data_IF_766450507258
#
_entry.id   IF_766450507258
#
_cell.length_a   1.000
_cell.length_b   1.000
_cell.length_c   1.000
_cell.angle_alpha   90.00
_cell.angle_beta   90.00
_cell.angle_gamma   90.00
#
_symmetry.space_group_name_H-M   'P 1'
#
loop_
_entity.id
_entity.type
_entity.pdbx_description
1 polymer ?
#
# COMPACT_ATOMS: atom_id res chain seq x y z
N UNK A 1 35.59 -5.24 5.34
CA UNK A 1 35.70 -3.95 6.34
C UNK A 1 34.46 -3.57 6.01
N UNK A 2 33.86 -3.56 7.56
CA UNK A 2 32.21 -3.07 8.01
C UNK A 2 30.42 -3.90 7.18
N UNK A 3 30.25 -4.64 7.89
CA UNK A 3 28.94 -4.73 7.61
C UNK A 3 27.69 -4.21 7.92
N UNK A 4 27.36 -3.77 7.35
CA UNK A 4 25.66 -3.24 7.45
C UNK A 4 24.57 -4.02 7.13
N UNK A 5 24.78 -4.34 8.87
CA UNK A 5 23.36 -4.62 9.33
C UNK A 5 22.44 -3.37 9.33
N UNK A 6 21.49 -2.93 8.44
CA UNK A 6 20.58 -2.01 8.70
C UNK A 6 19.35 -2.81 8.99
N UNK A 7 18.60 -2.70 10.04
CA UNK A 7 17.49 -3.51 10.60
C UNK A 7 16.37 -3.30 9.66
N UNK A 8 15.89 -4.76 9.62
CA UNK A 8 14.99 -5.49 9.04
C UNK A 8 13.35 -4.37 9.60
N UNK A 9 13.71 -3.13 9.72
CA UNK A 9 12.01 -2.66 9.66
C UNK A 9 11.14 -3.43 8.93
N UNK A 10 10.44 -3.86 9.19
CA UNK A 10 8.76 -5.19 8.67
C UNK A 10 8.65 -4.42 7.63
N UNK A 11 9.08 -4.17 6.80
CA UNK A 11 8.32 -3.53 5.08
C UNK A 11 7.61 -4.51 4.75
N UNK A 12 5.93 -4.15 4.49
CA UNK A 12 5.18 -4.64 3.90
C UNK A 12 5.58 -5.83 2.44
N UNK A 13 5.88 -4.94 1.70
CA UNK A 13 6.20 -5.65 0.43
C UNK A 13 7.20 -4.09 -0.28
N UNK A 14 8.05 -4.97 -1.09
CA UNK A 14 8.21 -3.83 -2.08
C UNK A 14 7.51 -4.24 -3.99
N UNK A 15 7.43 -3.40 -4.18
CA UNK A 15 6.40 -3.49 -5.75
C UNK A 15 6.63 -2.12 -6.50
N UNK A 16 7.51 -3.19 -7.65
CA UNK A 16 8.27 -2.02 -8.80
C UNK A 16 8.90 -0.91 -8.17
N UNK A 17 10.03 -1.32 -7.25
CA UNK A 17 10.82 -0.63 -6.30
C UNK A 17 9.87 0.52 -5.56
N UNK A 18 8.58 0.34 -5.55
CA UNK A 18 8.04 1.30 -4.22
C UNK A 18 7.48 0.17 -2.70
N UNK A 19 8.20 0.42 -1.91
CA UNK A 19 8.17 -0.36 -0.16
C UNK A 19 6.58 0.48 -0.20
N UNK A 20 5.88 -0.54 -0.02
CA UNK A 20 4.10 -0.76 0.62
C UNK A 20 4.63 -0.23 2.30
N UNK A 21 3.67 1.23 2.51
CA UNK A 21 3.53 1.63 3.86
C UNK A 21 2.23 1.11 4.49
N UNK A 22 1.45 1.28 3.84
CA UNK A 22 -0.23 1.08 4.21
C UNK A 22 -1.07 0.04 3.49
N UNK A 23 -1.93 -0.53 3.56
CA UNK A 23 -2.04 -1.75 2.61
C UNK A 23 -3.94 -2.14 3.52
N UNK A 24 -5.02 -1.55 2.72
CA UNK A 24 -6.28 -2.38 3.18
C UNK A 24 -6.92 -3.93 2.57
N UNK A 25 -7.30 -4.44 3.14
CA UNK A 25 -7.78 -5.99 2.38
C UNK A 25 -8.81 -5.75 2.80
N UNK A 26 -10.11 -6.35 2.30
CA UNK A 26 -11.50 -6.40 2.08
C UNK A 26 -11.82 -8.17 2.23
N UNK A 27 -12.56 -8.55 2.92
CA UNK A 27 -13.35 -9.93 3.25
C UNK A 27 -12.98 -11.11 1.93
N UNK A 28 -13.49 -9.84 0.69
CA UNK A 28 -13.30 -10.27 -1.05
C UNK A 28 -11.68 -10.27 -1.02
N UNK A 29 -10.55 -10.62 -0.46
CA UNK A 29 -9.47 -10.47 -0.82
C UNK A 29 -9.22 -9.39 -1.65
N UNK A 30 -9.82 -8.53 -2.28
CA UNK A 30 -9.54 -7.33 -2.77
C UNK A 30 -8.90 -6.13 -2.15
N UNK A 31 -8.11 -5.58 -2.73
CA UNK A 31 -7.17 -4.51 -1.74
C UNK A 31 -6.99 -3.08 -2.10
N UNK A 32 -6.24 -1.96 -1.34
CA UNK A 32 -5.61 -1.16 -1.51
C UNK A 32 -4.45 -0.80 -1.07
N UNK A 33 -3.63 -0.44 -1.62
CA UNK A 33 -2.22 -0.32 -1.15
C UNK A 33 -1.59 1.17 -1.79
N UNK A 34 -0.72 1.85 -0.32
CA UNK A 34 0.17 3.00 -0.67
C UNK A 34 1.21 2.72 -0.48
N UNK A 35 1.91 3.06 -1.48
CA UNK A 35 3.53 2.87 -1.65
C UNK A 35 4.44 4.28 -2.16
N UNK A 36 5.87 4.00 -1.67
CA UNK A 36 6.81 5.32 -1.99
C UNK A 36 7.91 4.30 -2.28
N UNK A 37 8.67 5.34 -3.64
CA UNK A 37 9.42 5.40 -3.68
C UNK A 37 10.22 6.72 -3.61
N UNK A 38 11.42 7.39 -3.13
CA UNK A 38 11.90 8.48 -3.18
C UNK A 38 12.53 8.57 -4.41
N UNK A 39 12.99 7.79 -4.92
CA UNK A 39 13.93 7.62 -6.77
C UNK A 39 13.59 7.66 -7.31
N UNK A 40 12.04 7.72 -7.31
CA UNK A 40 10.99 8.14 -8.57
C UNK A 40 10.64 9.25 -8.91
N UNK A 41 10.69 9.55 -10.31
CA UNK A 41 9.54 10.59 -10.78
C UNK A 41 8.05 11.38 -9.73
N UNK A 42 7.96 10.04 -9.65
CA UNK A 42 6.29 10.39 -8.91
C UNK A 42 6.99 9.54 -7.65
N UNK A 43 7.30 10.12 -6.65
CA UNK A 43 7.43 9.06 -5.25
C UNK A 43 6.60 8.25 -5.20
N UNK A 44 5.18 8.81 -4.71
CA UNK A 44 4.08 8.12 -4.29
C UNK A 44 3.50 7.33 -5.46
N UNK A 45 2.49 6.27 -4.82
CA UNK A 45 1.57 5.19 -5.42
C UNK A 45 0.44 4.83 -4.84
N UNK A 46 -0.75 4.70 -5.65
CA UNK A 46 -1.62 3.66 -4.93
C UNK A 46 -2.16 2.99 -5.83
N UNK A 47 -2.44 1.53 -4.98
CA UNK A 47 -2.42 0.08 -6.01
C UNK A 47 -3.65 -0.27 -5.92
N UNK A 48 -4.79 -1.05 -6.68
CA UNK A 48 -5.43 -2.31 -6.26
C UNK A 48 -4.56 -3.31 -6.45
N UNK A 49 -5.11 -4.46 -5.74
CA UNK A 49 -4.82 -5.69 -5.63
C UNK A 49 -5.51 -6.77 -4.97
N UNK A 50 -5.78 -7.88 -5.42
CA UNK A 50 -6.44 -9.15 -5.18
C UNK A 50 -5.21 -9.80 -4.23
N UNK A 51 -5.60 -10.37 -3.19
CA UNK A 51 -5.09 -11.12 -2.16
C UNK A 51 -5.66 -12.69 -2.56
N UNK A 52 -4.67 -13.65 -2.79
CA UNK A 52 -4.73 -15.17 -3.19
C UNK A 52 -5.21 -16.01 -1.79
N UNK A 53 -5.36 -17.24 -2.02
CA UNK A 53 -5.44 -17.83 -1.02
C UNK A 53 -3.96 -18.28 -0.45
N UNK A 54 -3.06 -17.90 -0.46
CA UNK A 54 -1.40 -18.46 -0.25
C UNK A 54 -0.83 -16.91 -0.01
N UNK A 55 -1.60 -16.13 0.32
CA UNK A 55 -1.06 -14.67 0.66
C UNK A 55 -1.04 -14.05 -0.10
N UNK A 56 -0.55 -14.12 -1.48
CA UNK A 56 -0.12 -13.31 -2.46
C UNK A 56 -0.90 -12.32 -3.27
N UNK A 57 -0.11 -10.84 -3.32
CA UNK A 57 -1.26 -9.68 -3.56
C UNK A 57 -0.75 -9.58 -4.97
N UNK A 58 -1.76 -9.57 -5.75
CA UNK A 58 -1.44 -9.43 -7.51
C UNK A 58 -2.14 -7.66 -7.63
N UNK A 59 -0.92 -6.80 -7.89
CA UNK A 59 -1.10 -5.38 -7.79
C UNK A 59 -1.58 -4.94 -9.44
N UNK A 60 -2.22 -4.08 -9.40
CA UNK A 60 -3.12 -3.36 -10.78
C UNK A 60 -3.32 -1.65 -10.42
N UNK A 61 -3.80 -1.89 -11.49
CA UNK A 61 -4.08 -0.32 -11.45
C UNK A 61 -3.54 1.13 -10.59
N UNK A 62 -2.46 1.25 -10.97
CA UNK A 62 -1.30 2.11 -10.10
C UNK A 62 -1.79 3.24 -10.76
N UNK A 63 -1.94 4.55 -9.50
CA UNK A 63 -2.01 5.97 -9.49
C UNK A 63 -0.75 6.34 -8.43
N UNK A 64 -0.03 7.25 -9.42
CA UNK A 64 1.04 8.02 -9.10
C UNK A 64 1.27 9.24 -8.87
N UNK A 65 1.95 9.76 -8.00
CA UNK A 65 1.85 11.38 -7.62
C UNK A 65 2.83 11.79 -7.15
N UNK A 66 3.15 13.16 -6.50
CA UNK A 66 4.18 13.95 -5.97
C UNK A 66 4.24 14.07 -4.80
N UNK A 67 2.75 14.36 -3.67
CA UNK A 67 2.65 14.27 -2.75
C UNK A 67 2.04 13.40 -2.36
N UNK A 68 2.75 12.79 -0.69
CA UNK A 68 2.01 12.31 0.15
C UNK A 68 1.04 12.39 0.50
N UNK A 69 0.05 14.04 0.85
CA UNK A 69 -0.94 13.84 1.31
C UNK A 69 -1.60 13.75 0.06
N UNK A 70 -1.38 13.87 -1.16
CA UNK A 70 -2.33 13.19 -2.12
C UNK A 70 -2.67 12.05 -2.07
N UNK A 71 -1.69 10.95 -2.34
CA UNK A 71 -1.61 9.39 -1.90
C UNK A 71 -2.63 9.16 -1.06
N UNK A 72 -2.41 9.60 0.59
CA UNK A 72 -2.99 9.80 1.75
C UNK A 72 -4.51 9.36 1.36
N UNK A 73 -5.18 10.78 1.08
CA UNK A 73 -6.03 10.96 0.12
C UNK A 73 -6.95 10.11 -0.52
N UNK A 74 -6.21 9.95 -1.60
CA UNK A 74 -6.57 8.90 -3.01
C UNK A 74 -6.47 7.32 -2.26
N UNK A 75 -5.73 6.93 -1.70
CA UNK A 75 -6.10 5.62 -1.06
C UNK A 75 -7.22 5.56 0.37
N UNK A 76 -6.98 6.55 1.05
CA UNK A 76 -8.35 6.66 1.89
C UNK A 76 -9.86 6.48 1.05
N UNK A 77 -9.59 7.69 0.16
CA UNK A 77 -11.42 7.52 -0.96
C UNK A 77 -11.37 6.13 -1.26
N UNK A 78 -10.35 5.38 -2.06
CA UNK A 78 -10.43 4.65 -3.13
C UNK A 78 -11.21 3.52 -1.88
N UNK A 79 -10.42 3.22 -1.01
CA UNK A 79 -11.10 2.16 0.46
C UNK A 79 -12.77 2.62 0.62
N UNK A 80 -12.85 3.44 0.75
CA UNK A 80 -14.20 4.35 1.20
C UNK A 80 -15.14 4.22 -0.18
N UNK A 81 -14.86 4.41 -1.60
CA UNK A 81 -15.65 4.32 -2.57
C UNK A 81 -15.68 3.04 -2.94
N UNK A 82 -15.23 1.92 -2.34
CA UNK A 82 -14.95 0.06 -2.45
C UNK A 82 -16.24 0.11 -1.64
N UNK A 83 -15.91 0.52 -0.27
CA UNK A 83 -17.00 0.13 0.60
C UNK A 83 -18.62 0.04 0.19
N UNK A 84 -18.56 1.61 -0.41
CA UNK A 84 -19.93 2.04 -0.91
C UNK A 84 -20.55 1.11 -1.68
N UNK A 85 -19.61 1.32 -2.76
CA UNK A 85 -19.76 1.00 -4.15
C UNK A 85 -19.84 -1.10 -4.16
N UNK A 86 -19.71 -1.46 -3.31
CA UNK A 86 -19.75 -3.28 -3.30
C UNK A 86 -20.01 -3.62 -1.51
N UNK A 87 -20.63 -2.52 -0.72
CA UNK A 87 -20.65 -3.20 0.75
C UNK A 87 -19.45 -4.31 1.36
N UNK A 88 -18.64 -3.76 0.75
CA UNK A 88 -17.60 -4.89 1.32
C UNK A 88 -16.95 -4.14 2.88
N UNK A 89 -16.85 -4.83 3.88
CA UNK A 89 -15.62 -4.56 5.25
C UNK A 89 -14.70 -5.10 4.91
N UNK A 90 -13.71 -3.75 5.32
CA UNK A 90 -11.81 -4.13 5.06
C UNK A 90 -12.42 -4.82 6.58
N UNK A 91 -10.97 -6.08 6.20
CA UNK A 91 -11.04 -6.89 6.76
C UNK A 91 -9.84 -7.09 7.62
N UNK A 92 -8.53 -6.93 7.17
CA UNK A 92 -7.70 -5.88 7.99
C UNK A 92 -6.70 -4.98 7.26
N UNK A 93 -6.75 -4.07 7.54
CA UNK A 93 -5.33 -3.05 7.77
C UNK A 93 -3.98 -3.42 8.28
N UNK A 94 -2.95 -3.10 7.03
CA UNK A 94 -1.70 -3.32 7.28
C UNK A 94 -0.93 -1.90 7.34
N UNK A 95 0.10 -1.67 9.00
CA UNK A 95 0.91 -0.87 8.52
C UNK A 95 2.42 -1.06 8.07
N UNK A 96 3.06 -0.57 7.10
CA UNK A 96 4.39 -0.68 7.16
C UNK A 96 4.87 -0.13 8.57
N UNK A 97 6.29 -0.25 8.77
CA UNK A 97 7.46 0.15 9.95
C UNK A 97 7.53 1.41 9.61
N UNK A 98 6.85 2.45 9.78
CA UNK A 98 6.64 3.80 10.22
C UNK A 98 5.07 4.08 10.14
N UNK A 99 4.33 3.98 10.99
CA UNK A 99 2.81 4.10 11.25
C UNK A 99 2.34 5.63 11.50
N UNK A 100 2.70 6.52 11.07
CA UNK A 100 3.17 7.73 11.00
C UNK A 100 3.28 8.87 9.97
N UNK A 101 2.02 8.92 9.07
CA UNK A 101 1.73 9.60 8.39
C UNK A 101 0.27 10.42 9.01
N UNK A 102 0.53 10.93 10.52
CA UNK A 102 -0.19 11.31 11.65
C UNK A 102 -0.44 12.89 10.64
#
# INVERSE_FOLDING_TARGET
MLARGTERRDLLETVQGYVILKAATFETGHGFALGHNPGAPSPFVTWQFTKGENGHRDYYWGRYGTSQAWAQRDFDRRVDDYQQLYHAAVKHTELGPEGVYR
#
